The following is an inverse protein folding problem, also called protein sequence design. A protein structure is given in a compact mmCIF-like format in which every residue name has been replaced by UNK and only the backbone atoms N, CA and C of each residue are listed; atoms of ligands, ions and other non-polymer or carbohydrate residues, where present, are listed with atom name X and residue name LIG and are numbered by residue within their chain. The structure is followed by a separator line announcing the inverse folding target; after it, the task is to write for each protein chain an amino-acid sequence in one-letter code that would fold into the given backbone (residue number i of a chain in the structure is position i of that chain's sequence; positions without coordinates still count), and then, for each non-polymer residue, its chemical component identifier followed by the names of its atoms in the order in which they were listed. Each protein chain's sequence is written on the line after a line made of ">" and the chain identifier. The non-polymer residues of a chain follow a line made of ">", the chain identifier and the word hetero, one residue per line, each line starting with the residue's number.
data_IF_318765149648
#
_entry.id   IF_318765149648
#
_cell.length_a   1.000
_cell.length_b   1.000
_cell.length_c   1.000
_cell.angle_alpha   90.00
_cell.angle_beta   90.00
_cell.angle_gamma   90.00
#
_symmetry.space_group_name_H-M   'P 1'
#
loop_
_entity.id
_entity.type
_entity.pdbx_description
1 polymer ?
#
# COMPACT_ATOMS: atom_id res chain seq x y z
N UNK A 1 6.41 12.22 -31.58
CA UNK A 1 6.31 11.33 -31.35
C UNK A 1 5.60 11.42 -29.83
N UNK A 2 4.27 10.41 -30.19
CA UNK A 2 3.42 9.90 -28.91
C UNK A 2 3.49 9.27 -27.88
N UNK A 3 3.25 9.56 -26.50
CA UNK A 3 3.59 8.59 -25.71
C UNK A 3 1.88 7.70 -25.33
N UNK A 4 1.70 6.70 -25.24
CA UNK A 4 0.41 6.03 -25.27
C UNK A 4 0.98 5.30 -23.76
N UNK A 5 0.00 5.78 -22.21
CA UNK A 5 0.19 4.93 -21.40
C UNK A 5 -1.33 3.88 -20.91
N UNK A 6 -1.09 3.12 -20.47
CA UNK A 6 -2.51 2.14 -19.79
C UNK A 6 -3.12 3.32 -18.90
N UNK A 7 -4.79 4.05 -19.03
CA UNK A 7 -5.32 4.23 -18.00
C UNK A 7 -5.60 3.61 -16.75
N UNK A 8 -4.96 4.54 -15.76
CA UNK A 8 -4.88 3.68 -13.88
C UNK A 8 -6.21 3.91 -13.83
N UNK A 9 -6.44 2.58 -13.90
CA UNK A 9 -8.31 2.69 -13.33
C UNK A 9 -8.51 2.89 -11.80
N UNK A 10 -9.65 3.50 -11.13
CA UNK A 10 -9.79 3.86 -10.16
C UNK A 10 -8.75 4.34 -8.92
N UNK A 11 -8.44 5.04 -10.16
CA UNK A 11 -7.12 6.11 -9.33
C UNK A 11 -7.70 7.74 -9.28
N UNK A 12 -7.04 8.40 -7.99
CA UNK A 12 -7.82 9.99 -8.11
C UNK A 12 -6.34 10.76 -7.82
N UNK A 13 -6.45 11.79 -8.45
CA UNK A 13 -5.59 12.90 -8.23
C UNK A 13 -5.80 13.53 -6.94
N UNK A 14 -4.95 14.06 -5.87
CA UNK A 14 -4.91 14.61 -4.34
C UNK A 14 -5.96 15.52 -4.44
N UNK A 15 -6.29 16.34 -5.24
CA UNK A 15 -7.51 17.54 -5.26
C UNK A 15 -8.81 17.03 -5.03
N UNK A 16 -9.03 16.04 -6.34
CA UNK A 16 -10.00 14.74 -5.61
C UNK A 16 -10.15 14.12 -4.32
N UNK A 17 -9.42 13.74 -3.94
CA UNK A 17 -9.46 13.16 -1.92
C UNK A 17 -9.74 14.81 -0.96
N UNK A 18 -8.83 15.80 -1.46
CA UNK A 18 -9.30 16.87 -0.94
C UNK A 18 -10.61 17.57 -0.90
N UNK A 19 -11.38 17.22 -1.97
CA UNK A 19 -12.66 18.53 -2.00
C UNK A 19 -13.92 18.10 -1.33
N UNK A 20 -13.86 17.15 -0.18
CA UNK A 20 -14.22 16.94 1.08
C UNK A 20 -13.32 17.40 2.37
N UNK A 21 -13.84 17.57 3.49
CA UNK A 21 -13.41 17.98 4.79
C UNK A 21 -12.59 16.58 5.02
N UNK A 22 -10.94 16.50 4.80
CA UNK A 22 -10.06 15.47 4.88
C UNK A 22 -9.72 15.34 6.36
N UNK A 23 -9.69 14.20 6.91
CA UNK A 23 -9.02 13.94 8.32
C UNK A 23 -7.54 14.01 8.31
N UNK A 24 -7.14 14.11 9.10
CA UNK A 24 -5.55 14.80 9.09
C UNK A 24 -5.02 12.50 9.06
N UNK A 25 -5.68 11.65 9.18
CA UNK A 25 -5.51 10.79 9.13
C UNK A 25 -5.79 10.48 7.47
N UNK A 26 -6.16 10.78 6.67
CA UNK A 26 -6.27 10.74 5.42
C UNK A 26 -4.77 11.31 5.01
N UNK A 27 -4.55 12.48 5.36
CA UNK A 27 -3.32 12.78 4.72
C UNK A 27 -2.03 12.38 5.31
N UNK A 28 -2.20 11.92 6.26
CA UNK A 28 -1.18 11.05 6.81
C UNK A 28 -0.84 9.78 5.72
N UNK A 29 -1.66 8.95 5.63
CA UNK A 29 -1.97 8.04 4.70
C UNK A 29 -1.70 8.12 3.60
N UNK A 30 -2.03 9.41 2.76
CA UNK A 30 -1.42 10.04 1.42
C UNK A 30 0.11 10.07 1.51
N UNK A 31 0.61 10.44 2.66
CA UNK A 31 2.11 10.84 2.74
C UNK A 31 2.81 9.28 3.08
N UNK A 32 2.39 8.74 3.44
CA UNK A 32 2.74 7.35 3.91
C UNK A 32 3.07 7.03 2.07
N UNK A 33 2.16 6.50 1.68
CA UNK A 33 1.93 6.23 0.33
C UNK A 33 2.62 6.87 -0.71
N UNK A 34 3.00 8.57 0.00
CA UNK A 34 4.07 8.94 -1.52
C UNK A 34 5.24 8.19 -1.05
N UNK A 35 5.77 8.41 0.15
CA UNK A 35 6.87 8.08 1.22
C UNK A 35 7.71 6.50 0.20
N UNK A 36 6.56 5.68 0.46
CA UNK A 36 6.84 4.31 0.00
C UNK A 36 7.12 4.63 -1.50
N UNK A 37 6.21 5.33 -2.53
CA UNK A 37 6.75 5.59 -3.83
C UNK A 37 8.05 5.61 -4.08
N UNK A 38 8.49 6.95 -3.50
CA UNK A 38 9.55 7.74 -3.65
C UNK A 38 10.79 6.97 -3.64
N UNK A 39 10.59 5.89 -2.28
CA UNK A 39 11.70 4.91 -1.62
C UNK A 39 11.87 4.18 -2.89
N UNK A 40 10.85 3.51 -3.54
CA UNK A 40 10.43 2.44 -4.22
C UNK A 40 11.59 2.89 -5.38
N UNK A 41 11.11 4.15 -5.98
CA UNK A 41 11.79 4.74 -7.02
C UNK A 41 13.27 4.86 -6.96
N UNK A 42 13.60 5.70 -6.12
CA UNK A 42 14.63 5.60 -5.43
C UNK A 42 15.70 4.35 -5.37
N UNK A 43 15.10 3.07 -4.90
CA UNK A 43 15.82 1.83 -4.82
C UNK A 43 16.14 1.69 -6.48
N UNK A 44 15.16 1.97 -7.22
CA UNK A 44 15.37 1.36 -8.92
C UNK A 44 16.30 2.37 -9.54
N UNK A 45 16.63 3.57 -9.02
CA UNK A 45 17.71 4.26 -8.97
C UNK A 45 16.85 5.65 -10.23
N UNK A 46 15.67 5.86 -10.22
CA UNK A 46 15.04 6.47 -10.38
C UNK A 46 15.23 8.02 -9.37
N UNK A 47 15.34 8.97 -10.35
CA UNK A 47 15.71 10.45 -9.83
C UNK A 47 14.85 11.02 -10.10
N UNK A 48 13.52 11.38 -9.70
CA UNK A 48 12.16 12.01 -9.92
C UNK A 48 12.65 13.35 -10.50
N UNK A 49 12.83 14.39 -9.51
CA UNK A 49 13.20 16.10 -9.76
C UNK A 49 11.49 16.53 -9.88
N UNK A 50 10.64 16.19 -10.19
CA UNK A 50 9.81 17.21 -9.42
C UNK A 50 8.23 16.40 -8.68
N UNK A 51 8.97 16.04 -7.51
CA UNK A 51 8.25 15.64 -6.64
C UNK A 51 7.30 16.12 -6.29
N UNK A 52 5.41 15.52 -6.23
CA UNK A 52 4.56 16.47 -5.83
C UNK A 52 3.22 15.69 -5.71
N UNK A 53 2.34 16.36 -5.06
CA UNK A 53 1.39 15.61 -5.20
C UNK A 53 0.53 15.52 -6.41
N UNK A 54 0.31 16.75 -7.01
CA UNK A 54 -0.04 16.99 -8.50
C UNK A 54 0.55 15.86 -9.53
N UNK A 55 1.71 15.48 -9.51
CA UNK A 55 2.14 14.68 -10.30
C UNK A 55 2.65 12.96 -9.95
N UNK A 56 1.07 12.55 -8.79
CA UNK A 56 0.74 11.61 -8.40
C UNK A 56 -0.82 11.10 -8.39
N UNK A 57 -0.83 9.98 -8.87
CA UNK A 57 -2.40 9.39 -8.43
C UNK A 57 -2.36 8.75 -7.47
N UNK A 58 -3.56 8.86 -7.01
CA UNK A 58 -3.60 7.52 -5.25
C UNK A 58 -5.06 6.42 -5.80
N UNK A 59 -4.29 5.24 -5.75
CA UNK A 59 -5.84 4.04 -5.45
C UNK A 59 -5.84 3.91 -4.17
N UNK A 60 -7.13 3.28 -2.94
CA UNK A 60 -7.23 2.80 -2.47
C UNK A 60 -6.43 1.06 -2.12
N UNK A 61 -6.08 1.35 -0.97
CA UNK A 61 -5.15 -0.11 -0.88
C UNK A 61 -5.51 -0.84 0.62
N UNK A 62 -6.72 -1.33 0.79
CA UNK A 62 -7.87 -2.12 1.95
C UNK A 62 -7.19 -0.88 3.51
N UNK A 63 -7.96 0.20 3.34
CA UNK A 63 -7.71 1.50 4.56
C UNK A 63 -6.67 2.53 4.56
N UNK A 64 -5.42 1.58 3.13
CA UNK A 64 -3.99 2.59 3.34
C UNK A 64 -4.33 3.40 1.69
N UNK A 65 -3.27 3.69 0.95
CA UNK A 65 -3.29 4.10 0.08
C UNK A 65 -2.11 3.57 -0.77
N UNK A 66 -2.07 3.26 -2.38
CA UNK A 66 -0.87 3.17 -3.34
C UNK A 66 -1.20 4.47 -3.78
N UNK A 67 0.44 5.13 -4.03
CA UNK A 67 0.63 6.26 -4.83
C UNK A 67 1.23 5.75 -5.93
N UNK A 68 1.29 6.47 -7.11
CA UNK A 68 1.71 5.83 -8.85
C UNK A 68 2.10 7.63 -9.69
N UNK A 69 2.94 7.37 -9.62
CA UNK A 69 4.06 9.04 -10.72
C UNK A 69 3.53 8.69 -11.69
N UNK A 70 2.68 9.66 -12.17
CA UNK A 70 2.30 9.76 -13.58
C UNK A 70 2.71 10.96 -14.43
N UNK A 71 3.67 11.89 -14.23
CA UNK A 71 4.35 12.55 -14.90
C UNK A 71 6.12 12.32 -14.24
N UNK A 72 6.93 11.92 -15.44
CA UNK A 72 7.81 11.49 -15.66
C UNK A 72 8.86 12.16 -16.41
N UNK A 73 8.70 13.41 -16.89
CA UNK A 73 9.09 13.63 -17.92
C UNK A 73 10.48 14.22 -17.12
N UNK A 74 10.68 14.73 -16.04
CA UNK A 74 12.04 15.18 -15.19
C UNK A 74 12.63 13.67 -14.73
N UNK A 75 12.22 12.76 -14.80
CA UNK A 75 12.70 11.86 -14.25
C UNK A 75 14.00 11.39 -15.15
N UNK A 76 15.31 11.01 -14.02
CA UNK A 76 16.23 10.19 -14.80
C UNK A 76 16.86 9.18 -13.86
N UNK A 77 16.78 7.60 -15.11
CA UNK A 77 17.19 6.18 -14.51
C UNK A 77 18.63 6.50 -14.15
N UNK A 78 19.44 6.27 -12.81
CA UNK A 78 20.71 5.53 -13.03
C UNK A 78 20.76 4.23 -12.76
N UNK A 79 22.06 3.97 -12.63
CA UNK A 79 22.12 2.98 -11.86
C UNK A 79 22.33 2.55 -10.45
N UNK A 80 22.07 3.71 -9.86
CA UNK A 80 22.45 4.14 -8.60
C UNK A 80 21.99 5.50 -8.22
N UNK A 81 21.13 5.92 -7.29
CA UNK A 81 21.44 7.34 -6.78
C UNK A 81 22.29 7.76 -5.56
N UNK A 82 22.95 8.62 -5.78
CA UNK A 82 24.30 9.48 -4.61
C UNK A 82 22.67 9.85 -3.07
N UNK A 83 23.51 10.08 -2.46
CA UNK A 83 22.66 10.77 -1.13
C UNK A 83 21.83 12.04 -1.63
N UNK A 84 22.69 13.04 -1.93
CA UNK A 84 22.59 13.91 -2.64
C UNK A 84 21.34 14.19 -3.39
N UNK A 85 21.83 13.26 -4.34
CA UNK A 85 19.84 12.72 -4.79
C UNK A 85 18.59 12.97 -4.90
N UNK A 86 19.34 11.55 -3.42
CA UNK A 86 17.31 11.40 -3.25
C UNK A 86 17.34 12.40 -1.82
N UNK A 87 18.49 13.17 -1.52
CA UNK A 87 18.15 14.55 -0.18
C UNK A 87 17.59 15.68 -0.88
N UNK A 88 17.95 15.90 -2.46
CA UNK A 88 16.61 16.73 -3.46
C UNK A 88 15.98 16.76 -3.95
N UNK A 89 15.49 15.64 -3.91
CA UNK A 89 14.15 14.84 -4.06
C UNK A 89 13.17 15.16 -3.02
N UNK A 90 14.17 15.01 -1.85
CA UNK A 90 12.99 15.24 -0.33
C UNK A 90 12.64 16.36 -0.08
N UNK A 91 13.78 17.04 -0.65
CA UNK A 91 13.85 18.82 -0.07
C UNK A 91 12.21 18.95 -1.09
N UNK A 92 12.64 19.31 -2.37
CA UNK A 92 11.74 19.51 -3.51
C UNK A 92 9.94 18.77 -2.73
N UNK A 93 10.36 17.19 -2.82
CA UNK A 93 8.91 16.84 -2.12
C UNK A 93 8.15 17.74 -0.92
N UNK A 94 8.99 18.01 -0.16
CA UNK A 94 8.66 18.46 0.81
C UNK A 94 7.94 20.36 0.78
N UNK A 95 9.37 20.67 0.11
CA UNK A 95 8.80 22.08 -0.69
C UNK A 95 6.99 21.86 -1.35
N UNK A 96 7.28 21.26 -2.24
CA UNK A 96 6.15 21.32 -3.49
C UNK A 96 4.43 20.82 -2.17
N UNK A 97 4.65 20.03 -1.61
CA UNK A 97 3.74 19.35 -0.72
C UNK A 97 3.40 20.62 0.12
N UNK A 98 4.18 21.11 0.74
CA UNK A 98 4.09 22.75 1.39
C UNK A 98 2.48 23.47 0.68
N UNK A 99 3.34 23.92 -0.63
CA UNK A 99 2.97 24.62 -1.18
C UNK A 99 1.54 23.98 -1.52
N UNK A 100 1.54 23.18 -2.31
CA UNK A 100 0.25 22.21 -2.28
C UNK A 100 -0.89 22.33 -1.21
N UNK A 101 -0.48 22.20 0.22
CA UNK A 101 -1.29 22.31 1.06
C UNK A 101 -1.72 23.75 1.16
N UNK A 102 -1.11 24.71 1.18
CA UNK A 102 -1.33 26.38 1.74
C UNK A 102 -2.59 26.44 0.21
N UNK A 103 -2.42 26.26 -1.07
CA UNK A 103 -3.35 25.86 -2.01
C UNK A 103 -4.79 25.48 -1.68
N UNK A 104 -4.62 24.29 -0.70
CA UNK A 104 -5.87 23.67 -0.02
C UNK A 104 -6.88 24.10 1.11
N UNK A 105 -5.44 24.82 2.34
CA UNK A 105 -5.90 25.83 3.03
C UNK A 105 -6.95 26.95 2.40
N UNK A 106 -5.68 27.36 1.20
CA UNK A 106 -6.39 29.07 0.95
C UNK A 106 -8.00 28.76 0.10
N UNK A 107 -8.07 27.75 -0.19
CA UNK A 107 -9.26 26.94 -1.28
C UNK A 107 -10.28 26.82 -0.06
N UNK A 108 -10.29 26.25 1.12
CA UNK A 108 -11.53 25.80 2.08
C UNK A 108 -11.44 24.70 1.90
N UNK A 109 -10.41 23.41 1.48
CA UNK A 109 -10.37 22.16 1.77
C UNK A 109 -9.60 21.59 2.72
N UNK A 110 -9.12 22.26 3.57
CA UNK A 110 -7.73 21.76 4.46
C UNK A 110 -8.25 22.93 5.10
N UNK A 111 -8.29 22.25 6.83
CA UNK A 111 -8.61 23.42 7.68
C UNK A 111 -7.45 24.28 8.36
N UNK A 112 -8.17 25.55 8.39
CA UNK A 112 -6.75 26.47 8.99
C UNK A 112 -5.72 26.29 9.81
N UNK A 113 -6.23 25.62 10.92
CA UNK A 113 -5.72 25.22 12.06
C UNK A 113 -4.39 24.17 11.77
N UNK A 114 -4.65 23.43 10.39
CA UNK A 114 -3.33 22.22 10.28
C UNK A 114 -2.20 23.09 9.93
N UNK A 115 -0.96 22.57 10.70
CA UNK A 115 0.03 22.83 10.25
C UNK A 115 0.91 22.18 9.09
N UNK A 116 0.75 22.95 7.96
CA UNK A 116 1.01 22.16 6.73
C UNK A 116 2.72 21.89 6.91
N UNK A 117 3.08 22.88 7.48
CA UNK A 117 5.16 22.52 7.81
C UNK A 117 5.24 21.37 7.99
N UNK A 118 4.27 21.24 9.46
CA UNK A 118 4.78 19.80 10.09
C UNK A 118 4.07 18.88 9.26
N UNK A 119 3.35 18.94 8.37
CA UNK A 119 2.76 17.82 7.35
C UNK A 119 3.65 17.62 6.59
N UNK A 120 4.74 18.53 5.35
CA UNK A 120 5.26 18.15 4.73
C UNK A 120 6.97 17.80 5.38
N UNK A 121 7.03 18.05 6.76
CA UNK A 121 8.23 17.56 7.45
C UNK A 121 8.38 16.38 7.49
N UNK A 122 6.93 15.65 7.36
CA UNK A 122 7.01 14.16 7.48
C UNK A 122 7.15 13.21 6.66
N UNK A 123 6.89 13.65 5.59
CA UNK A 123 7.45 12.82 4.26
C UNK A 123 8.82 12.68 4.45
N UNK A 124 9.43 13.69 4.98
CA UNK A 124 11.03 13.44 5.29
C UNK A 124 11.69 12.36 5.77
N UNK A 125 10.89 12.67 7.29
CA UNK A 125 10.84 11.57 8.48
C UNK A 125 10.21 10.31 7.71
N UNK A 126 9.22 9.85 7.42
CA UNK A 126 8.89 8.80 6.92
C UNK A 126 9.77 8.19 5.58
N UNK A 127 10.01 8.70 5.05
CA UNK A 127 11.10 8.90 4.21
C UNK A 127 12.41 7.56 4.52
N UNK A 128 13.24 8.66 5.39
CA UNK A 128 14.77 8.19 5.91
C UNK A 128 14.29 6.72 7.03
N UNK A 129 13.24 6.82 7.74
CA UNK A 129 12.84 5.48 8.23
C UNK A 129 12.49 4.35 7.49
N UNK A 130 11.63 4.58 6.51
CA UNK A 130 11.42 3.40 5.35
C UNK A 130 13.11 2.88 4.79
N UNK A 131 13.94 4.18 4.45
CA UNK A 131 15.01 3.87 3.81
C UNK A 131 16.16 3.33 4.63
N UNK A 132 15.98 3.79 6.14
CA UNK A 132 16.93 2.97 7.12
C UNK A 132 16.27 1.46 7.07
N UNK A 133 14.96 1.81 7.35
CA UNK A 133 14.55 -0.38 7.24
C UNK A 133 15.03 -1.11 6.50
N UNK A 134 15.16 -0.38 5.19
CA UNK A 134 15.43 -1.02 3.73
C UNK A 134 16.72 -1.43 3.64
N UNK A 135 17.83 -0.43 3.93
CA UNK A 135 18.90 -0.26 3.31
C UNK A 135 20.22 -0.53 4.36
N UNK A 136 19.97 -0.29 5.62
CA UNK A 136 20.90 0.26 6.76
C UNK A 136 20.94 -1.46 7.41
N UNK A 137 22.70 -1.69 7.44
CA UNK A 137 23.01 -3.17 8.53
C UNK A 137 22.17 -2.73 9.82
N UNK A 138 21.47 -4.24 10.12
CA UNK A 138 21.47 -4.59 11.60
C UNK A 138 22.68 -5.19 12.24
N UNK A 139 22.71 -4.92 13.59
CA UNK A 139 23.65 -5.45 14.32
C UNK A 139 22.87 -6.46 15.39
N UNK A 140 22.85 -7.85 15.13
CA UNK A 140 21.88 -9.03 15.94
C UNK A 140 22.77 -9.42 16.75
N UNK A 141 22.54 -9.51 18.20
CA UNK A 141 23.35 -10.76 18.59
C UNK A 141 23.08 -12.08 18.65
N UNK A 142 24.50 -13.15 19.11
CA UNK A 142 24.14 -14.17 17.90
C UNK A 142 23.47 -15.25 19.21
N UNK A 143 22.69 -14.76 20.14
CA UNK A 143 21.52 -15.46 20.95
C UNK A 143 20.42 -14.89 20.66
N UNK A 144 20.17 -14.12 19.38
CA UNK A 144 18.70 -12.85 19.09
C UNK A 144 18.46 -13.30 17.69
N UNK A 145 18.74 -14.24 17.15
CA UNK A 145 18.38 -15.04 15.93
C UNK A 145 16.94 -14.64 15.33
N UNK A 146 16.26 -14.96 16.10
CA UNK A 146 14.54 -14.90 15.97
C UNK A 146 14.08 -12.96 15.63
N UNK A 147 15.59 -12.27 15.70
CA UNK A 147 15.05 -10.81 15.33
C UNK A 147 15.17 -10.56 13.79
N UNK A 148 16.43 -11.80 12.81
CA UNK A 148 15.91 -11.73 11.57
C UNK A 148 15.03 -11.98 10.86
N UNK A 149 14.03 -12.65 11.55
CA UNK A 149 12.95 -13.94 11.14
C UNK A 149 11.78 -11.97 11.31
N UNK A 150 12.05 -10.84 12.27
CA UNK A 150 11.10 -10.54 12.75
C UNK A 150 11.20 -9.45 12.17
N UNK A 151 12.77 -8.65 11.67
CA UNK A 151 13.25 -7.93 10.59
C UNK A 151 12.47 -8.17 8.95
N UNK A 152 12.81 -9.09 8.60
CA UNK A 152 11.83 -9.66 7.44
C UNK A 152 10.21 -9.78 7.48
N UNK A 153 10.03 -9.74 8.52
CA UNK A 153 8.47 -9.83 8.64
C UNK A 153 8.08 -8.03 8.75
N UNK A 154 8.82 -7.38 9.44
CA UNK A 154 8.46 -5.93 8.88
C UNK A 154 8.17 -5.29 7.88
N UNK A 155 9.69 -6.33 7.40
CA UNK A 155 9.76 -5.35 5.75
C UNK A 155 8.41 -6.17 4.58
N UNK A 156 8.63 -7.15 4.84
CA UNK A 156 6.94 -7.50 4.45
C UNK A 156 5.96 -6.99 4.79
N UNK A 157 5.60 -6.67 6.23
CA UNK A 157 4.28 -5.74 6.44
C UNK A 157 4.66 -4.32 5.63
N UNK A 158 5.61 -3.72 5.08
CA UNK A 158 6.08 -2.58 4.37
C UNK A 158 6.23 -2.64 2.94
N UNK A 159 5.64 -4.25 2.48
CA UNK A 159 5.29 -4.63 1.18
C UNK A 159 6.48 -5.20 0.25
N UNK A 160 7.81 -5.45 0.73
CA UNK A 160 9.27 -5.46 0.74
C UNK A 160 9.26 -6.55 0.81
N UNK A 161 9.94 -7.27 -0.49
CA UNK A 161 10.46 -8.82 -0.33
C UNK A 161 11.90 -8.38 -0.47
N UNK A 162 12.29 -9.36 0.73
CA UNK A 162 13.80 -9.60 0.59
C UNK A 162 14.49 -10.87 -0.30
N UNK A 163 14.94 -10.84 -1.40
CA UNK A 163 15.52 -11.75 -1.61
C UNK A 163 17.15 -12.49 -1.41
N UNK A 164 17.56 -11.60 -0.44
CA UNK A 164 19.47 -11.92 -0.32
C UNK A 164 19.39 -11.07 0.99
N UNK A 165 19.63 -11.91 1.82
CA UNK A 165 20.37 -11.00 2.97
C UNK A 165 21.91 -11.79 3.09
N UNK A 166 22.30 -10.61 3.62
CA UNK A 166 24.17 -10.75 3.67
C UNK A 166 24.30 -10.79 5.82
N UNK A 167 24.82 -11.77 5.81
CA UNK A 167 25.26 -12.07 7.00
C UNK A 167 26.44 -12.59 7.38
N UNK A 168 27.20 -11.68 8.02
CA UNK A 168 28.19 -11.34 8.00
C UNK A 168 28.39 -11.40 9.87
N UNK A 169 29.39 -12.39 10.40
CA UNK A 169 29.64 -12.50 11.76
C UNK A 169 31.00 -11.59 12.01
N UNK A 170 30.85 -10.77 12.67
CA UNK A 170 31.94 -9.94 13.70
C UNK A 170 33.11 -10.44 14.11
N UNK A 171 34.45 -10.32 14.02
CA UNK A 171 35.59 -11.03 14.62
C UNK A 171 35.07 -10.56 16.13
N UNK A 172 34.90 -12.32 16.42
CA UNK A 172 34.20 -12.95 17.98
C UNK A 172 33.25 -13.76 17.82
N UNK A 173 32.71 -13.56 16.85
CA UNK A 173 31.12 -14.78 16.45
C UNK A 173 29.96 -13.95 18.14
N UNK A 174 30.05 -13.03 18.32
CA UNK A 174 29.13 -12.36 18.86
C UNK A 174 27.91 -11.85 18.03
N UNK A 175 27.78 -11.32 17.52
CA UNK A 175 26.81 -10.90 16.63
C UNK A 175 27.02 -11.33 15.10
N UNK A 176 26.16 -10.92 14.92
CA UNK A 176 25.70 -10.85 12.97
C UNK A 176 25.73 -9.80 12.65
N UNK A 177 25.71 -9.21 11.76
CA UNK A 177 25.46 -7.91 10.18
C UNK A 177 24.79 -8.60 9.24
N UNK A 178 23.39 -8.13 9.83
CA UNK A 178 22.56 -8.32 8.32
C UNK A 178 21.97 -6.98 8.28
N UNK A 179 22.50 -7.26 6.47
CA UNK A 179 21.67 -6.12 5.88
C UNK A 179 20.84 -6.76 4.52
N UNK A 180 19.64 -6.16 4.22
CA UNK A 180 18.90 -6.73 3.24
C UNK A 180 19.76 -6.35 2.10
N UNK A 181 19.85 -7.50 1.10
CA UNK A 181 20.77 -6.96 -0.48
C UNK A 181 19.85 -6.97 -1.46
N UNK A 182 19.18 -7.43 -1.50
CA UNK A 182 18.35 -7.15 -2.77
C UNK A 182 16.72 -7.26 -1.83
N UNK A 183 15.75 -6.04 -2.26
CA UNK A 183 14.71 -5.88 -1.93
C UNK A 183 13.94 -5.56 -3.23
N UNK A 184 12.99 -5.90 -2.85
CA UNK A 184 11.45 -6.21 -4.07
C UNK A 184 10.37 -5.31 -3.41
N UNK A 185 9.99 -4.45 -4.04
CA UNK A 185 8.39 -4.02 -3.89
C UNK A 185 6.99 -4.85 -4.62
N UNK A 186 5.87 -4.57 -3.81
CA UNK A 186 5.00 -5.51 -4.63
C UNK A 186 5.61 -7.24 -4.01
N UNK A 187 5.40 -7.73 -2.71
CA UNK A 187 5.29 -9.01 -2.46
C UNK A 187 4.10 -9.39 -2.76
N UNK A 188 3.03 -9.04 -1.75
CA UNK A 188 1.92 -9.50 -1.23
C UNK A 188 0.86 -9.58 -3.29
N UNK A 189 1.07 -8.36 -3.68
CA UNK A 189 0.73 -8.58 -5.18
C UNK A 189 0.74 -9.57 -6.22
N UNK A 190 2.25 -9.79 -6.58
CA UNK A 190 3.01 -10.89 -7.14
C UNK A 190 2.23 -12.32 -6.82
N UNK A 191 2.18 -12.43 -5.35
CA UNK A 191 2.01 -13.70 -5.01
C UNK A 191 0.04 -13.87 -5.52
N UNK A 192 -0.57 -12.97 -4.74
CA UNK A 192 -1.91 -12.94 -5.29
C UNK A 192 -2.07 -12.83 -7.32
N UNK A 193 -1.77 -11.95 -7.32
CA UNK A 193 -1.44 -12.37 -8.87
C UNK A 193 -0.89 -13.84 -9.84
N UNK A 194 -0.22 -14.22 -9.58
CA UNK A 194 0.25 -15.52 -9.51
C UNK A 194 -0.76 -16.50 -9.25
N UNK A 195 -1.62 -16.53 -7.84
CA UNK A 195 -1.96 -17.56 -7.70
C UNK A 195 -3.55 -17.36 -8.32
N UNK A 196 -3.85 -16.06 -8.17
CA UNK A 196 -6.17 -15.68 -8.53
C UNK A 196 -5.94 -15.12 -9.99
N UNK A 197 -4.99 -14.14 -10.63
CA UNK A 197 -4.68 -13.68 -11.54
C UNK A 197 -5.67 -11.76 -11.14
N UNK A 198 -6.13 -11.84 -9.66
CA UNK A 198 -6.24 -10.39 -9.66
C UNK A 198 -4.97 -9.63 -9.54
N UNK A 199 -5.00 -8.60 -10.35
CA UNK A 199 -4.10 -7.22 -9.92
C UNK A 199 -5.08 -6.23 -8.68
N UNK A 200 -4.41 -6.98 -7.31
CA UNK A 200 -4.57 -6.11 -6.08
C UNK A 200 -3.48 -5.62 -5.71
N UNK A 201 -3.72 -4.29 -4.93
CA UNK A 201 -2.77 -3.37 -4.26
C UNK A 201 -2.35 -4.16 -3.14
N UNK A 202 -1.05 -3.55 -2.87
CA UNK A 202 -0.38 -4.38 -1.52
C UNK A 202 -1.05 -5.26 -0.34
N UNK A 203 -1.58 -4.31 -0.10
CA UNK A 203 -2.30 -4.29 1.33
C UNK A 203 -3.81 -5.36 1.06
N UNK A 204 -4.24 -4.90 -0.14
CA UNK A 204 -5.53 -5.71 -0.39
C UNK A 204 -4.94 -7.20 -1.08
N UNK A 205 -4.16 -7.38 -1.41
CA UNK A 205 -3.38 -8.44 -1.82
C UNK A 205 -2.84 -9.56 -0.36
N UNK A 206 -2.26 -8.80 0.45
CA UNK A 206 -2.10 -9.33 1.85
C UNK A 206 -3.45 -9.61 2.54
N UNK A 207 -4.42 -8.89 2.51
CA UNK A 207 -5.94 -9.66 3.16
C UNK A 207 -6.63 -10.54 2.51
N UNK A 208 -6.33 -10.47 1.01
CA UNK A 208 -6.99 -12.08 0.50
C UNK A 208 -5.81 -13.21 0.64
N UNK A 209 -4.77 -12.66 0.67
CA UNK A 209 -3.95 -14.00 1.28
C UNK A 209 -4.51 -14.59 2.42
N UNK A 210 -4.71 -13.60 3.49
CA UNK A 210 -4.73 -14.09 4.85
C UNK A 210 -6.05 -14.58 4.95
N UNK A 211 -7.53 -14.13 4.59
CA UNK A 211 -8.42 -14.68 4.09
C UNK A 211 -8.34 -16.05 3.29
N UNK A 212 -8.00 -16.37 2.52
CA UNK A 212 -8.04 -17.10 1.37
C UNK A 212 -6.51 -18.81 2.59
N UNK A 213 -6.03 -18.19 3.50
CA UNK A 213 -5.30 -19.28 4.73
C UNK A 213 -6.19 -19.43 5.72
N UNK A 214 -7.17 -18.53 6.22
CA UNK A 214 -8.58 -18.79 6.83
C UNK A 214 -9.25 -19.56 6.26
N UNK A 215 -10.07 -19.51 5.31
CA UNK A 215 -10.61 -20.71 4.34
C UNK A 215 -9.93 -21.74 4.14
N UNK A 216 -8.73 -22.13 3.58
CA UNK A 216 -7.82 -23.66 3.98
C UNK A 216 -7.91 -24.46 5.59
N UNK A 217 -7.89 -23.29 6.37
CA UNK A 217 -8.59 -23.15 7.75
C UNK A 217 -9.26 -24.25 7.92
N UNK A 218 -10.38 -23.10 7.98
CA UNK A 218 -11.88 -23.79 7.64
C UNK A 218 -12.07 -24.68 7.43
N UNK A 219 -11.93 -25.33 6.16
CA UNK A 219 -12.11 -26.10 5.22
C UNK A 219 -10.93 -27.58 5.35
N UNK A 220 -10.43 -27.64 5.97
CA UNK A 220 -9.56 -28.48 6.29
C UNK A 220 -8.74 -29.00 5.44
N UNK A 221 -8.01 -27.93 4.16
CA UNK A 221 -7.44 -28.13 2.67
C UNK A 221 -6.22 -27.63 2.81
N UNK A 222 -5.48 -29.04 4.27
CA UNK A 222 -4.08 -28.83 4.52
C UNK A 222 -3.20 -29.45 3.39
N UNK A 223 -3.70 -30.79 2.72
CA UNK A 223 -3.43 -32.18 1.86
C UNK A 223 -3.43 -31.24 0.51
N UNK A 224 -4.43 -30.14 0.25
CA UNK A 224 -4.12 -29.39 -0.91
C UNK A 224 -2.95 -28.42 -1.23
N UNK A 225 -2.70 -28.60 -2.63
CA UNK A 225 -2.09 -27.65 -3.66
C UNK A 225 -2.43 -26.22 -3.12
N UNK A 226 -1.95 -25.31 -2.87
CA UNK A 226 -2.58 -23.78 -2.86
C UNK A 226 -2.84 -23.18 -4.05
N UNK A 227 -2.58 -23.74 -4.88
CA UNK A 227 -3.55 -23.43 -6.50
C UNK A 227 -5.17 -23.82 -6.44
N UNK A 228 -5.03 -25.20 -5.93
CA UNK A 228 -6.40 -25.45 -5.90
C UNK A 228 -7.47 -24.83 -4.59
N UNK A 229 -6.50 -24.79 -3.38
CA UNK A 229 -7.17 -24.09 -2.52
C UNK A 229 -7.68 -22.44 -3.14
N UNK A 230 -6.60 -21.56 -3.58
CA UNK A 230 -7.06 -20.24 -4.10
C UNK A 230 -8.08 -20.58 -5.21
N UNK A 231 -8.08 -21.69 -6.09
CA UNK A 231 -9.13 -21.15 -7.29
C UNK A 231 -10.18 -21.38 -6.42
N UNK A 232 -10.47 -22.62 -5.05
CA UNK A 232 -11.97 -22.66 -4.59
C UNK A 232 -12.33 -21.15 -4.15
N UNK A 233 -11.26 -20.96 -3.11
CA UNK A 233 -11.64 -19.76 -2.30
C UNK A 233 -12.24 -18.68 -3.39
N UNK A 234 -11.40 -18.27 -4.88
CA UNK A 234 -12.13 -17.63 -5.46
C UNK A 234 -13.57 -17.86 -6.52
N UNK A 235 -13.57 -19.15 -6.50
CA UNK A 235 -14.95 -19.49 -6.67
C UNK A 235 -16.44 -19.32 -5.41
N UNK A 236 -16.03 -19.81 -4.01
CA UNK A 236 -16.48 -19.82 -3.37
C UNK A 236 -16.80 -18.32 -2.32
N UNK A 237 -16.05 -17.60 -2.49
CA UNK A 237 -16.03 -16.20 -1.51
C UNK A 237 -15.84 -14.97 -2.30
N UNK A 238 -14.37 -14.98 -3.10
CA UNK A 238 -13.89 -13.46 -3.78
C UNK A 238 -15.36 -13.50 -5.08
N UNK A 239 -15.57 -14.16 -6.10
CA UNK A 239 -16.47 -14.16 -7.30
C UNK A 239 -17.84 -13.43 -6.93
N UNK A 240 -18.46 -14.34 -6.14
CA UNK A 240 -19.83 -13.94 -4.88
C UNK A 240 -19.91 -12.56 -4.94
N UNK A 241 -19.24 -12.01 -4.30
CA UNK A 241 -18.84 -10.37 -3.97
C UNK A 241 -19.37 -9.90 -5.23
N UNK A 242 -17.70 -10.07 -5.79
CA UNK A 242 -17.91 -9.07 -7.30
C UNK A 242 -19.56 -9.05 -7.85
N UNK A 243 -19.66 -10.61 -8.03
CA UNK A 243 -20.67 -10.19 -8.97
C UNK A 243 -22.16 -10.39 -8.57
N UNK A 244 -22.30 -9.94 -7.72
CA UNK A 244 -23.40 -9.42 -6.79
C UNK A 244 -23.74 -8.17 -6.62
N UNK A 245 -21.96 -7.00 -7.04
CA UNK A 245 -22.15 -5.47 -7.58
C UNK A 245 -23.08 -5.28 -8.87
N UNK A 246 -24.09 -4.18 -8.75
CA UNK A 246 -24.69 -3.89 -9.85
C UNK A 246 -23.99 -3.18 -10.53
N UNK A 247 -24.08 -3.01 -12.24
CA UNK A 247 -23.40 -2.28 -12.98
C UNK A 247 -23.00 -1.29 -12.43
N UNK A 248 -24.00 -0.32 -12.15
CA UNK A 248 -24.49 0.89 -11.88
C UNK A 248 -23.58 1.44 -10.63
N UNK A 249 -23.20 0.55 -9.77
CA UNK A 249 -22.06 0.66 -8.84
C UNK A 249 -20.56 0.11 -9.08
N UNK A 250 -20.45 -0.45 -10.13
CA UNK A 250 -19.37 -0.93 -10.48
C UNK A 250 -18.17 0.20 -10.87
N UNK A 251 -18.21 1.36 -11.08
CA UNK A 251 -17.08 2.40 -11.13
C UNK A 251 -17.05 3.43 -9.96
N UNK A 252 -17.72 2.72 -8.74
CA UNK A 252 -17.51 2.84 -7.50
C UNK A 252 -16.00 2.78 -6.78
N UNK A 253 -15.55 1.19 -6.90
CA UNK A 253 -14.35 1.08 -5.90
C UNK A 253 -14.12 -0.32 -6.75
N UNK A 254 -12.37 -0.57 -6.83
CA UNK A 254 -12.24 -1.56 -7.66
C UNK A 254 -12.79 -2.95 -6.78
N UNK A 255 -12.26 -4.44 -7.71
CA UNK A 255 -12.96 -5.99 -7.00
C UNK A 255 -12.42 -5.82 -5.64
N UNK A 256 -11.09 -5.77 -5.62
CA UNK A 256 -10.01 -6.12 -4.44
C UNK A 256 -10.52 -5.66 -3.27
N UNK A 257 -10.83 -3.87 -3.21
CA UNK A 257 -11.11 -3.10 -2.57
C UNK A 257 -12.52 -3.16 -1.86
N UNK A 258 -13.69 -3.65 -2.86
CA UNK A 258 -14.59 -3.64 -2.56
C UNK A 258 -14.61 -5.38 -1.74
N UNK A 259 -14.18 -6.46 -1.93
CA UNK A 259 -13.90 -7.67 -0.88
C UNK A 259 -13.57 -6.86 0.21
N UNK A 260 -12.25 -6.09 0.66
CA UNK A 260 -11.66 -5.84 1.70
C UNK A 260 -12.72 -5.38 2.27
N UNK A 261 -13.80 -4.22 2.25
CA UNK A 261 -14.60 -3.42 2.42
C UNK A 261 -15.28 -4.04 3.10
N UNK A 262 -16.24 -5.22 2.13
CA UNK A 262 -16.91 -6.52 2.23
C UNK A 262 -16.93 -6.99 3.99
N UNK A 263 -16.03 -7.60 3.93
CA UNK A 263 -14.91 -8.42 4.94
C UNK A 263 -14.81 -7.36 6.20
N UNK A 264 -14.74 -6.07 6.22
CA UNK A 264 -14.44 -5.02 7.19
C UNK A 264 -16.26 -4.86 7.41
N UNK A 265 -17.14 -5.00 6.81
CA UNK A 265 -18.52 -4.28 7.62
C UNK A 265 -18.89 -5.94 8.05
N UNK A 266 -18.59 -7.10 7.55
CA UNK A 266 -18.99 -8.17 8.34
C UNK A 266 -18.27 -8.40 9.59
N UNK A 267 -17.47 -7.59 9.91
CA UNK A 267 -16.68 -7.71 10.89
C UNK A 267 -17.53 -6.66 12.04
N UNK A 268 -18.03 -5.10 11.62
CA UNK A 268 -19.05 -4.47 12.60
C UNK A 268 -20.43 -4.79 12.52
N UNK A 269 -20.56 -5.82 11.64
CA UNK A 269 -22.26 -6.14 11.67
C UNK A 269 -21.87 -7.20 12.38
N UNK A 270 -20.77 -8.40 12.37
CA UNK A 270 -20.50 -9.68 13.56
C UNK A 270 -20.27 -8.84 15.18
N UNK A 271 -19.86 -7.41 15.22
CA UNK A 271 -19.67 -7.18 16.31
C UNK A 271 -20.91 -6.26 17.53
N UNK A 272 -21.76 -5.81 16.62
CA UNK A 272 -22.80 -5.23 16.40
C UNK A 272 -24.27 -6.01 16.80
N UNK A 273 -23.71 -7.43 16.62
CA UNK A 273 -24.52 -8.88 16.94
C UNK A 273 -24.63 -9.64 18.10
N UNK A 274 -22.98 -9.63 18.41
CA UNK A 274 -22.17 -10.31 19.31
C UNK A 274 -22.28 -12.03 18.61
N UNK A 275 -22.51 -12.06 17.50
CA UNK A 275 -22.63 -13.79 16.25
C UNK A 275 -21.52 -13.24 15.19
N UNK A 276 -21.17 -14.25 14.66
CA UNK A 276 -21.32 -14.15 12.79
C UNK A 276 -22.54 -13.84 12.17
N UNK A 277 -22.02 -13.16 11.23
CA UNK A 277 -22.75 -12.86 10.44
C UNK A 277 -22.89 -13.98 8.55
N UNK A 278 -23.27 -14.49 8.29
CA UNK A 278 -23.64 -15.12 6.69
C UNK A 278 -23.08 -14.15 5.78
N UNK A 279 -22.29 -14.49 4.73
CA UNK A 279 -21.61 -13.65 3.46
C UNK A 279 -22.48 -12.59 2.81
N UNK A 280 -23.94 -13.82 2.49
CA UNK A 280 -24.91 -13.31 1.70
C UNK A 280 -25.28 -11.98 2.45
N UNK A 281 -25.90 -11.47 3.54
CA UNK A 281 -26.54 -10.79 4.27
C UNK A 281 -25.37 -9.57 4.59
N UNK A 282 -24.28 -10.02 4.95
CA UNK A 282 -23.19 -8.69 4.79
C UNK A 282 -23.21 -8.48 3.46
N UNK A 283 -22.95 -8.85 2.08
CA UNK A 283 -22.90 -8.55 0.67
C UNK A 283 -24.43 -7.72 0.04
N UNK A 284 -25.97 -7.95 0.56
CA UNK A 284 -27.02 -7.09 0.69
C UNK A 284 -26.71 -6.07 1.28
N UNK A 285 -26.44 -5.83 2.84
CA UNK A 285 -26.40 -4.92 3.64
C UNK A 285 -25.08 -3.84 2.72
N UNK A 286 -24.21 -4.20 2.86
CA UNK A 286 -22.93 -3.45 1.99
C UNK A 286 -23.22 -2.77 0.62
N UNK A 287 -23.60 -3.43 0.02
CA UNK A 287 -24.45 -2.95 -1.30
C UNK A 287 -25.68 -1.92 -0.85
N UNK A 288 -26.39 -2.39 -0.29
CA UNK A 288 -27.51 -1.24 -0.01
C UNK A 288 -27.20 0.05 0.83
N UNK A 289 -26.36 -0.32 1.61
CA UNK A 289 -26.00 1.11 2.91
C UNK A 289 -24.74 1.79 2.34
N UNK A 290 -23.72 0.85 2.39
CA UNK A 290 -22.15 1.39 2.49
C UNK A 290 -21.65 1.89 0.61
N UNK A 291 -22.06 0.69 -0.10
CA UNK A 291 -21.33 1.13 -1.20
C UNK A 291 -21.77 2.56 -2.09
N UNK A 292 -23.02 2.72 -2.43
CA UNK A 292 -23.58 3.73 -2.52
C UNK A 292 -23.40 4.98 -2.37
N UNK A 293 -23.00 5.28 -1.56
CA UNK A 293 -22.09 6.25 -0.26
C UNK A 293 -20.82 6.75 -1.22
N UNK A 294 -20.31 5.85 -1.53
CA UNK A 294 -18.39 5.74 -1.94
C UNK A 294 -18.65 6.87 -3.37
N UNK A 295 -17.78 7.61 -4.30
CA UNK A 295 -17.91 8.19 -4.85
C UNK A 295 -17.34 7.54 -6.05
N UNK A 296 -17.29 7.26 -7.42
CA UNK A 296 -16.83 6.78 -8.32
C UNK A 296 -15.49 7.06 -8.54
N UNK A 297 -14.51 6.59 -8.51
CA UNK A 297 -13.46 6.26 -8.84
C UNK A 297 -12.95 5.94 -10.17
#
# INVERSE_FOLDING_TARGET
>A
AALVTEHLQFSLPYRALFSRHVTPDTVSRLLDALAVLLVRLHLLGLYWGDVSLSNTLFRRDAGAYSAYLVDAETGELRPKLSRGQREYDLDLARTNIIGELMDLQAGGFLGEDEDVIAIGDRIVERYNELWKELTEPELIPSDERWRVQERIDRLRELGFSVGELTMDSEPGGERFIIQPKVVDAGHYHRQVMRLTGIDAEEYQARRMLDDLEQYRAVHGLWDESTQVVAHRWMTDVFEPIVRAVPAELSAKLDPPQIFHEVLEHRWYMAQERGQDVPLDEVIESYLEKVLPQKRDE
#
